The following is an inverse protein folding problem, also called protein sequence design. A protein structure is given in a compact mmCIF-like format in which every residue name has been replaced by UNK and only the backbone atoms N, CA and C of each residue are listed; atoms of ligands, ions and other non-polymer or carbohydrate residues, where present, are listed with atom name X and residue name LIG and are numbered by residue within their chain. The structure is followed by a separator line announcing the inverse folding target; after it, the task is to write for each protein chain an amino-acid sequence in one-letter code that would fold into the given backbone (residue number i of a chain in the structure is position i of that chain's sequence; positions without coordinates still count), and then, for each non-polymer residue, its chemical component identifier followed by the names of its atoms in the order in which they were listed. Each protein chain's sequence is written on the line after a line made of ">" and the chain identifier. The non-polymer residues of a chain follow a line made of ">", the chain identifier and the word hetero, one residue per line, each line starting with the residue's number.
data_IF_202748709423
#
_entry.id   IF_202748709423
#
_cell.length_a   1.000
_cell.length_b   1.000
_cell.length_c   1.000
_cell.angle_alpha   90.00
_cell.angle_beta   90.00
_cell.angle_gamma   90.00
#
_symmetry.space_group_name_H-M   'P 1'
#
loop_
_entity.id
_entity.type
_entity.pdbx_description
1 polymer ?
#
# COMPACT_ATOMS: atom_id res chain seq x y z
N UNK A 1 -6.32 -10.98 -13.28
CA UNK A 1 -7.01 -11.14 -11.99
C UNK A 1 -5.55 -11.79 -11.44
N UNK A 2 -4.88 -11.71 -10.36
CA UNK A 2 -4.18 -12.38 -9.71
C UNK A 2 -4.41 -14.34 -9.57
N UNK A 3 -3.49 -14.96 -9.85
CA UNK A 3 -3.87 -16.23 -9.54
C UNK A 3 -3.79 -16.80 -8.46
N UNK A 4 -2.57 -15.63 -7.24
CA UNK A 4 -2.45 -16.51 -5.82
C UNK A 4 -3.52 -16.10 -5.25
N UNK A 5 -3.82 -17.24 -4.44
CA UNK A 5 -4.96 -16.63 -3.19
C UNK A 5 -4.68 -14.98 -2.51
N UNK A 6 -3.12 -15.93 -1.78
CA UNK A 6 -2.09 -14.69 -1.25
C UNK A 6 -2.26 -13.31 -2.17
N UNK A 7 -1.52 -13.28 -3.54
CA UNK A 7 -1.81 -12.19 -3.66
C UNK A 7 -3.29 -11.32 -4.35
N UNK A 8 -4.43 -12.19 -4.35
CA UNK A 8 -5.65 -11.63 -5.24
C UNK A 8 -6.06 -10.95 -3.55
N UNK A 9 -5.94 -11.41 -2.57
CA UNK A 9 -6.18 -10.96 -0.97
C UNK A 9 -5.51 -9.31 -1.28
N UNK A 10 -4.20 -9.71 -1.33
CA UNK A 10 -3.75 -8.32 -1.35
C UNK A 10 -3.68 -7.44 -2.53
N UNK A 11 -4.23 -7.85 -3.46
CA UNK A 11 -5.17 -6.88 -4.38
C UNK A 11 -6.18 -6.07 -3.63
N UNK A 12 -7.38 -7.72 -3.20
CA UNK A 12 -8.53 -6.81 -2.41
C UNK A 12 -8.58 -5.87 -1.50
N UNK A 13 -7.33 -5.78 -0.81
CA UNK A 13 -6.84 -4.74 0.29
C UNK A 13 -5.93 -3.32 -0.09
N UNK A 14 -5.04 -3.88 -1.15
CA UNK A 14 -4.69 -2.14 -1.97
C UNK A 14 -5.65 -1.58 -2.78
N UNK A 15 -6.99 -1.95 -3.09
CA UNK A 15 -7.71 -1.78 -3.84
C UNK A 15 -9.48 -1.25 -2.71
N UNK A 16 -8.87 -1.40 -1.55
CA UNK A 16 -9.72 -0.69 -0.26
C UNK A 16 -9.05 0.59 0.15
N UNK A 17 -7.60 0.78 0.10
CA UNK A 17 -6.94 2.32 0.33
C UNK A 17 -7.57 3.07 0.04
N UNK A 18 -7.66 4.40 0.73
CA UNK A 18 -7.72 5.44 -0.39
C UNK A 18 -6.36 6.05 -1.08
N UNK A 19 -6.33 5.85 -2.58
CA UNK A 19 -5.10 6.13 -3.42
C UNK A 19 -4.94 7.08 -3.43
N UNK A 20 -5.69 8.25 -4.03
CA UNK A 20 -5.69 9.82 -3.99
C UNK A 20 -4.80 10.43 -2.46
N UNK A 21 -5.39 10.06 -1.83
CA UNK A 21 -4.90 10.76 -0.33
C UNK A 21 -3.65 9.87 0.28
N UNK A 22 -3.18 9.07 -0.10
CA UNK A 22 -1.86 8.09 0.33
C UNK A 22 -0.99 9.06 -1.10
N UNK A 23 -1.73 8.80 -1.92
CA UNK A 23 -0.41 9.67 -3.20
C UNK A 23 -0.48 11.93 -2.92
N UNK A 24 -1.24 12.01 -2.16
CA UNK A 24 -1.40 13.23 -1.94
C UNK A 24 0.23 13.66 -0.72
N UNK A 25 0.15 12.74 0.18
CA UNK A 25 1.15 12.83 1.35
C UNK A 25 2.12 11.72 0.75
N UNK A 26 2.62 11.65 -0.83
CA UNK A 26 3.79 11.15 -1.01
C UNK A 26 3.80 9.45 -0.96
N UNK A 27 2.74 9.31 0.11
CA UNK A 27 2.77 7.74 0.23
C UNK A 27 2.70 6.27 -0.77
N UNK A 28 3.65 6.13 -1.45
CA UNK A 28 4.08 5.12 -2.37
C UNK A 28 3.90 3.58 -2.07
N UNK A 29 3.10 2.67 -2.45
CA UNK A 29 3.21 1.03 -2.50
C UNK A 29 4.84 0.55 -3.33
N UNK A 30 5.61 -0.35 -2.29
CA UNK A 30 6.75 -0.49 -3.12
C UNK A 30 6.67 -1.71 -2.25
N UNK A 31 8.42 -2.20 -2.65
CA UNK A 31 8.84 -3.50 -1.70
C UNK A 31 8.73 -4.68 -3.05
N UNK A 32 8.87 -5.94 -2.15
CA UNK A 32 9.05 -6.92 -3.11
C UNK A 32 7.91 -7.28 -3.75
N UNK A 33 6.45 -6.97 -2.92
CA UNK A 33 5.69 -7.26 -3.61
C UNK A 33 4.99 -6.80 -4.46
N UNK A 34 5.05 -5.16 -4.43
CA UNK A 34 4.59 -4.37 -5.93
C UNK A 34 5.58 -5.05 -7.07
N UNK A 35 6.51 -5.08 -7.05
CA UNK A 35 7.37 -5.87 -7.81
C UNK A 35 6.68 -7.38 -8.24
N UNK A 36 6.33 -8.31 -7.48
CA UNK A 36 5.56 -9.54 -7.42
C UNK A 36 4.90 -8.97 -8.81
N UNK A 37 3.38 -8.73 -7.93
CA UNK A 37 2.52 -8.23 -8.08
C UNK A 37 2.25 -7.70 -9.79
N UNK A 38 3.41 -6.78 -9.89
CA UNK A 38 3.65 -5.89 -11.16
C UNK A 38 4.28 -7.00 -12.23
N UNK A 39 4.64 -7.92 -12.47
CA UNK A 39 5.87 -8.60 -12.90
C UNK A 39 5.07 -10.33 -13.23
N UNK A 40 3.87 -10.55 -13.14
CA UNK A 40 3.13 -11.84 -13.08
C UNK A 40 3.64 -12.99 -11.98
N UNK A 41 3.48 -12.15 -10.90
CA UNK A 41 3.86 -13.18 -9.88
C UNK A 41 4.87 -14.33 -9.77
N UNK A 42 5.97 -13.46 -10.72
CA UNK A 42 7.15 -14.31 -10.77
C UNK A 42 7.88 -14.97 -9.56
N UNK A 43 6.92 -14.86 -8.29
CA UNK A 43 7.05 -15.22 -6.85
C UNK A 43 6.65 -15.06 -5.98
N UNK A 44 6.23 -15.64 -4.58
CA UNK A 44 5.17 -15.46 -3.65
C UNK A 44 5.96 -14.16 -2.80
N UNK A 45 4.97 -13.40 -2.44
CA UNK A 45 5.17 -12.15 -1.66
C UNK A 45 4.28 -11.62 -0.89
N UNK A 46 4.07 -11.90 0.39
CA UNK A 46 2.87 -11.64 0.93
C UNK A 46 3.29 -10.38 1.99
N UNK A 47 4.00 -9.17 1.79
CA UNK A 47 4.41 -8.39 3.10
C UNK A 47 3.38 -7.49 1.68
N UNK A 48 3.40 -6.28 2.29
CA UNK A 48 2.76 -4.56 1.52
C UNK A 48 3.97 -3.52 2.62
N UNK A 49 4.55 -3.27 1.68
CA UNK A 49 5.68 -2.27 2.00
C UNK A 49 5.17 -1.15 1.24
N UNK A 50 4.81 -0.16 2.05
CA UNK A 50 4.84 1.70 1.84
C UNK A 50 5.70 2.72 1.59
N UNK A 51 6.67 3.57 1.52
CA UNK A 51 7.25 4.26 1.44
C UNK A 51 6.87 5.90 1.48
N UNK A 52 6.83 6.38 2.09
CA UNK A 52 6.73 7.87 2.05
C UNK A 52 8.11 8.67 1.73
N UNK A 53 7.56 9.69 0.50
CA UNK A 53 8.66 10.49 -0.27
C UNK A 53 9.25 11.43 0.78
N UNK A 54 8.79 12.33 1.39
CA UNK A 54 8.29 13.32 2.20
C UNK A 54 8.02 13.39 3.30
N UNK A 55 8.61 14.54 4.56
CA UNK A 55 8.55 14.12 6.38
C UNK A 55 7.33 14.64 6.50
N UNK A 56 6.80 15.89 5.89
CA UNK A 56 5.91 16.42 6.11
C UNK A 56 4.74 15.50 5.73
N UNK A 57 4.63 14.89 4.64
CA UNK A 57 3.32 13.66 4.32
C UNK A 57 3.56 12.80 5.36
N UNK A 58 4.72 12.35 5.61
CA UNK A 58 4.30 11.43 6.64
C UNK A 58 3.82 11.45 8.00
N UNK A 59 4.38 12.85 8.35
CA UNK A 59 3.96 13.46 9.72
C UNK A 59 2.51 13.37 9.87
N UNK A 60 1.85 14.20 8.70
CA UNK A 60 0.17 14.33 8.97
C UNK A 60 -0.42 13.24 8.51
N UNK A 61 -0.09 11.78 7.76
CA UNK A 61 -0.41 10.68 7.84
C UNK A 61 -0.19 9.80 9.11
N UNK A 62 0.57 10.10 9.71
CA UNK A 62 0.62 9.22 10.99
C UNK A 62 -0.32 9.84 12.11
N UNK A 63 -0.45 11.20 11.90
CA UNK A 63 -1.20 12.04 13.02
C UNK A 63 -2.82 11.47 12.56
N UNK A 64 -3.28 11.05 11.21
CA UNK A 64 -4.59 11.08 11.02
C UNK A 64 -4.80 9.62 11.11
N UNK A 65 -3.61 8.43 11.08
CA UNK A 65 -3.74 7.00 11.45
C UNK A 65 -3.87 7.00 12.89
N UNK A 66 -3.28 7.53 13.50
CA UNK A 66 -3.15 7.50 15.10
C UNK A 66 -4.32 7.98 15.54
N UNK A 67 -5.31 8.86 15.19
CA UNK A 67 -6.57 9.14 15.65
C UNK A 67 -7.56 8.65 15.57
N UNK A 68 -8.58 8.16 16.47
CA UNK A 68 -9.92 7.18 16.73
C UNK A 68 -10.62 6.46 15.15
N UNK A 69 -10.34 7.98 14.08
CA UNK A 69 -11.17 7.84 13.20
C UNK A 69 -10.60 7.12 11.93
N UNK A 70 -9.14 7.14 12.27
CA UNK A 70 -7.99 6.55 10.55
C UNK A 70 -8.17 7.24 9.79
N UNK A 71 -8.07 6.26 8.42
CA UNK A 71 -8.18 7.18 6.28
C UNK A 71 -8.74 6.29 6.30
N UNK A 72 -9.88 6.86 5.59
CA UNK A 72 -10.59 5.62 4.68
C UNK A 72 -10.68 6.32 3.30
#
# INVERSE_FOLDING_TARGET
>A
MFERPHHQRIAHVLASLDGPLLREHGCLFGGGTCIALRYGEYRESVDMDFLVSDAAGYRELRQQLTSTNGIN
#
